data_IF_294802102050
#
_entry.id   IF_294802102050
#
_cell.length_a   1.000
_cell.length_b   1.000
_cell.length_c   1.000
_cell.angle_alpha   90.00
_cell.angle_beta   90.00
_cell.angle_gamma   90.00
#
_symmetry.space_group_name_H-M   'P 1'
#
loop_
_entity.id
_entity.type
_entity.pdbx_description
1 polymer ?
#
# COMPACT_ATOMS: atom_id res chain seq x y z
N UNK A 1 -1.74 20.02 -20.30
CA UNK A 1 -1.47 19.11 -19.15
C UNK A 1 -2.51 18.68 -18.80
N UNK A 2 -2.03 17.03 -18.31
CA UNK A 2 -2.97 15.87 -18.41
C UNK A 2 -3.86 15.95 -17.12
N UNK A 3 -4.77 15.95 -17.03
CA UNK A 3 -5.79 16.38 -15.65
C UNK A 3 -6.21 15.09 -15.51
N UNK A 4 -5.91 14.76 -13.80
CA UNK A 4 -6.65 13.43 -13.39
C UNK A 4 -8.21 14.00 -13.08
N UNK A 5 -9.32 13.41 -13.46
CA UNK A 5 -10.97 13.45 -12.96
C UNK A 5 -11.04 12.38 -11.35
N UNK A 6 -11.51 12.73 -10.50
CA UNK A 6 -12.06 12.05 -9.62
C UNK A 6 -13.67 12.11 -9.38
N UNK A 7 -14.37 10.77 -9.57
CA UNK A 7 -15.93 10.67 -9.24
C UNK A 7 -16.26 9.59 -8.44
N UNK A 8 -17.07 10.20 -7.88
CA UNK A 8 -17.67 8.65 -6.49
C UNK A 8 -18.43 8.06 -7.63
N UNK A 9 -18.72 7.03 -7.52
CA UNK A 9 -19.42 5.70 -8.08
C UNK A 9 -19.85 4.49 -7.22
N UNK A 10 -21.24 4.14 -7.12
CA UNK A 10 -21.99 2.93 -6.51
C UNK A 10 -22.70 1.91 -8.07
N UNK A 11 -22.01 0.47 -7.35
CA UNK A 11 -22.87 -0.41 -8.09
C UNK A 11 -22.32 0.00 -10.36
N UNK A 12 -20.89 -0.02 -10.04
CA UNK A 12 -20.37 -0.10 -11.91
C UNK A 12 -20.83 -1.58 -12.11
N UNK A 13 -20.63 -2.58 -11.51
CA UNK A 13 -20.95 -3.71 -12.23
C UNK A 13 -22.32 -4.34 -12.42
N UNK A 14 -23.24 -3.04 -11.65
CA UNK A 14 -24.89 -3.74 -11.56
C UNK A 14 -24.93 -4.66 -10.69
N UNK A 15 -24.52 -4.71 -9.96
CA UNK A 15 -24.30 -6.09 -8.99
C UNK A 15 -25.28 -5.97 -7.85
N UNK A 16 -25.27 -4.61 -7.55
CA UNK A 16 -26.43 -4.06 -6.19
C UNK A 16 -27.66 -4.29 -6.56
N UNK A 17 -28.49 -4.49 -5.74
CA UNK A 17 -29.96 -4.59 -5.72
C UNK A 17 -30.32 -4.01 -4.29
N UNK A 18 -31.65 -3.98 -4.06
CA UNK A 18 -32.40 -3.25 -3.22
C UNK A 18 -32.17 -4.28 -1.71
N UNK A 19 -31.18 -5.73 -1.98
CA UNK A 19 -31.38 -6.65 -1.24
C UNK A 19 -29.37 -6.70 -1.01
N UNK A 20 -28.92 -6.56 -1.78
CA UNK A 20 -27.52 -6.92 -2.09
C UNK A 20 -26.64 -5.56 -1.88
N UNK A 21 -25.96 -5.49 -1.07
CA UNK A 21 -24.67 -4.38 -1.05
C UNK A 21 -23.49 -4.68 -2.03
N UNK A 22 -23.29 -3.69 -2.43
CA UNK A 22 -22.10 -3.17 -3.03
C UNK A 22 -21.40 -2.04 -2.75
N UNK A 23 -20.13 -2.06 -2.55
CA UNK A 23 -19.12 -1.30 -1.95
C UNK A 23 -19.08 0.26 -2.59
N UNK A 24 -19.29 1.71 -2.67
CA UNK A 24 -18.85 2.53 -3.13
C UNK A 24 -17.84 2.82 -3.39
N UNK A 25 -17.20 3.21 -4.24
CA UNK A 25 -15.61 3.40 -5.18
C UNK A 25 -15.89 4.51 -5.30
N UNK A 26 -14.14 5.19 -5.50
CA UNK A 26 -13.69 6.15 -6.52
C UNK A 26 -13.28 5.72 -7.32
N UNK A 27 -13.46 6.42 -8.23
CA UNK A 27 -13.06 6.14 -9.92
C UNK A 27 -12.25 7.34 -10.44
N UNK A 28 -10.87 7.45 -10.44
CA UNK A 28 -10.03 7.91 -11.46
C UNK A 28 -9.44 8.21 -12.56
N UNK A 29 -10.13 8.70 -13.32
CA UNK A 29 -9.96 9.03 -14.86
C UNK A 29 -8.73 10.04 -15.39
N UNK A 30 -7.85 9.22 -16.35
CA UNK A 30 -6.89 10.28 -16.74
C UNK A 30 -5.86 9.37 -17.97
N UNK A 31 -6.40 9.93 -19.13
CA UNK A 31 -5.24 9.50 -20.28
C UNK A 31 -6.46 8.45 -21.05
N UNK A 32 -7.68 8.41 -21.03
CA UNK A 32 -8.67 7.33 -21.07
C UNK A 32 -8.70 5.96 -20.50
N UNK A 33 -7.27 6.21 -19.24
CA UNK A 33 -7.43 5.18 -18.63
C UNK A 33 -8.60 5.14 -17.31
N UNK A 34 -9.20 3.86 -16.83
CA UNK A 34 -9.83 4.35 -15.11
C UNK A 34 -9.68 3.31 -14.41
N UNK A 35 -9.31 3.72 -12.93
CA UNK A 35 -8.51 2.89 -11.82
C UNK A 35 -9.67 3.33 -11.01
N UNK A 36 -9.89 2.34 -9.83
CA UNK A 36 -10.95 2.29 -8.80
C UNK A 36 -10.21 1.77 -7.25
N UNK A 37 -10.95 2.32 -6.31
CA UNK A 37 -10.09 2.46 -5.02
C UNK A 37 -11.93 2.00 -4.70
N UNK A 38 -11.92 1.25 -3.78
CA UNK A 38 -12.79 0.80 -2.92
C UNK A 38 -12.93 1.19 -1.55
N UNK A 39 -13.86 2.48 -1.02
CA UNK A 39 -14.70 2.71 0.15
C UNK A 39 -14.18 2.16 1.28
N UNK A 40 -14.66 0.57 1.15
CA UNK A 40 -15.38 -0.10 2.02
C UNK A 40 -16.36 0.03 2.61
N UNK A 41 -17.12 1.21 2.17
CA UNK A 41 -18.80 1.51 2.56
C UNK A 41 -19.90 0.68 1.20
N UNK A 42 -20.25 -0.09 1.67
CA UNK A 42 -21.21 -0.89 1.15
C UNK A 42 -22.65 -0.47 1.19
N UNK A 43 -23.78 -0.52 -0.01
CA UNK A 43 -24.79 0.15 0.18
C UNK A 43 -25.56 -0.64 -0.60
N UNK A 44 -27.14 -0.64 -0.18
CA UNK A 44 -27.98 -0.93 -1.43
C UNK A 44 -27.76 -0.29 -2.60
N UNK A 45 -28.98 -0.17 -3.62
CA UNK A 45 -29.27 0.43 -4.94
C UNK A 45 -30.81 1.46 -3.84
N UNK A 46 -31.26 1.53 -3.01
CA UNK A 46 -32.67 1.68 -2.67
C UNK A 46 -31.39 3.01 -1.78
N UNK A 47 -30.39 3.02 -0.74
CA UNK A 47 -29.45 3.55 -0.06
C UNK A 47 -28.65 4.34 -0.44
N UNK A 48 -28.60 4.28 -1.40
CA UNK A 48 -27.63 5.10 -2.64
C UNK A 48 -28.53 6.25 -3.46
N UNK A 49 -28.10 7.79 -3.19
CA UNK A 49 -28.33 8.46 -4.07
C UNK A 49 -27.04 8.96 -5.36
N UNK A 50 -27.58 8.98 -6.80
CA UNK A 50 -26.95 8.89 -7.64
C UNK A 50 -26.58 10.52 -7.97
N UNK A 51 -27.91 11.24 -7.54
CA UNK A 51 -27.94 12.84 -7.66
C UNK A 51 -27.05 13.69 -6.91
N UNK A 52 -27.01 13.18 -5.52
CA UNK A 52 -26.23 13.75 -4.56
C UNK A 52 -24.86 12.98 -4.41
N UNK A 53 -24.55 11.74 -5.02
CA UNK A 53 -23.31 10.80 -4.69
C UNK A 53 -23.37 10.63 -3.18
N UNK A 54 -24.38 10.11 -2.20
CA UNK A 54 -24.63 10.54 -1.50
C UNK A 54 -25.31 9.35 -0.68
N UNK A 55 -24.63 8.89 0.60
CA UNK A 55 -25.80 7.24 0.96
C UNK A 55 -27.13 8.16 1.73
N UNK A 56 -28.11 7.55 1.77
CA UNK A 56 -29.10 7.98 2.04
C UNK A 56 -29.93 6.58 2.57
N UNK A 57 -31.19 7.07 3.41
CA UNK A 57 -32.22 6.19 3.93
C UNK A 57 -31.43 5.49 4.93
N UNK A 58 -30.31 5.09 5.65
CA UNK A 58 -29.75 4.73 6.65
C UNK A 58 -29.56 5.58 7.80
N UNK A 59 -29.42 5.11 9.05
CA UNK A 59 -29.32 5.52 10.37
C UNK A 59 -27.96 6.21 10.45
N UNK A 60 -27.12 5.31 9.95
CA UNK A 60 -25.89 5.41 9.57
C UNK A 60 -25.38 6.47 8.70
N UNK A 61 -26.19 7.14 7.67
CA UNK A 61 -26.02 7.43 6.36
C UNK A 61 -24.99 8.83 6.63
N UNK A 62 -25.09 9.77 8.08
CA UNK A 62 -23.88 10.63 8.04
C UNK A 62 -22.47 10.48 8.76
N UNK A 63 -22.17 8.97 9.17
CA UNK A 63 -21.38 8.44 9.45
C UNK A 63 -20.59 7.68 8.34
N UNK A 64 -21.22 7.24 7.56
CA UNK A 64 -20.68 6.71 6.14
C UNK A 64 -20.62 7.94 4.64
N UNK A 65 -21.20 8.78 4.74
CA UNK A 65 -20.89 9.64 3.69
C UNK A 65 -19.96 10.54 4.52
N UNK A 66 -19.39 10.91 5.79
CA UNK A 66 -18.32 11.63 6.32
C UNK A 66 -17.07 10.54 6.33
N UNK A 67 -17.00 9.22 5.92
CA UNK A 67 -16.07 8.25 5.95
C UNK A 67 -15.87 8.77 4.39
N UNK A 68 -16.95 8.56 2.87
CA UNK A 68 -16.45 8.89 1.44
C UNK A 68 -16.60 10.20 1.35
N UNK A 69 -16.32 11.05 2.33
CA UNK A 69 -15.46 12.52 2.00
C UNK A 69 -14.15 12.66 2.54
N UNK A 70 -13.69 11.68 3.52
CA UNK A 70 -12.56 11.45 4.22
C UNK A 70 -11.33 10.87 2.90
N UNK A 71 -11.95 10.25 2.01
CA UNK A 71 -11.68 8.85 1.13
C UNK A 71 -11.34 10.30 0.34
N UNK A 72 -12.51 10.90 -0.33
CA UNK A 72 -12.52 11.96 -1.16
C UNK A 72 -11.59 13.27 -1.12
N UNK A 73 -11.16 13.63 0.10
CA UNK A 73 -10.31 14.48 0.10
C UNK A 73 -8.72 14.02 0.09
N UNK A 74 -8.99 12.95 0.70
CA UNK A 74 -7.32 11.92 1.14
C UNK A 74 -7.07 12.18 -0.75
N UNK A 75 -7.97 11.57 -1.43
CA UNK A 75 -7.87 11.34 -3.02
C UNK A 75 -7.27 12.89 -3.68
N UNK A 76 -8.00 13.80 -3.26
CA UNK A 76 -7.66 15.27 -3.70
C UNK A 76 -6.36 15.84 -3.55
N UNK A 77 -5.87 15.50 -2.04
CA UNK A 77 -4.00 15.55 -1.71
C UNK A 77 -3.28 15.06 -2.45
N UNK A 78 -3.46 13.62 -2.95
CA UNK A 78 -3.04 12.80 -3.80
C UNK A 78 -2.70 13.29 -5.12
N UNK A 79 -3.75 13.36 -5.40
CA UNK A 79 -3.82 14.13 -6.81
C UNK A 79 -3.36 15.50 -6.99
N UNK A 80 -3.47 16.49 -6.45
CA UNK A 80 -3.13 17.52 -5.98
C UNK A 80 -1.28 17.67 -6.42
N UNK A 81 -0.83 17.04 -5.26
CA UNK A 81 0.44 16.73 -5.10
C UNK A 81 0.79 15.87 -6.69
N UNK A 82 0.84 15.33 -6.96
CA UNK A 82 1.22 14.31 -8.20
C UNK A 82 1.04 15.60 -9.67
N UNK A 83 0.30 16.26 -9.30
CA UNK A 83 -0.20 17.49 -10.29
C UNK A 83 0.96 18.76 -10.44
N UNK A 84 1.39 19.00 -9.40
CA UNK A 84 2.50 19.83 -9.21
C UNK A 84 3.86 19.45 -9.45
N UNK A 85 3.90 17.60 -9.13
CA UNK A 85 5.17 17.39 -9.89
C UNK A 85 4.90 16.98 -11.51
N UNK A 86 4.16 17.15 -11.91
CA UNK A 86 4.03 16.55 -13.22
C UNK A 86 3.69 15.23 -13.43
N UNK A 87 3.17 14.52 -12.61
CA UNK A 87 3.30 13.28 -12.58
C UNK A 87 1.82 13.22 -12.93
N UNK A 88 1.07 12.13 -13.49
CA UNK A 88 0.09 11.82 -13.21
C UNK A 88 -0.67 9.86 -14.17
N UNK A 89 0.23 9.64 -13.42
CA UNK A 89 0.36 7.93 -13.24
C UNK A 89 -0.77 7.73 -12.60
N UNK A 90 -1.84 7.16 -13.26
CA UNK A 90 -3.14 6.10 -12.32
C UNK A 90 -2.71 5.08 -10.81
N UNK A 91 -1.54 4.29 -11.00
CA UNK A 91 -1.10 3.25 -10.53
C UNK A 91 -0.73 3.90 -9.17
N UNK A 92 0.31 4.93 -9.46
CA UNK A 92 0.54 6.00 -8.29
C UNK A 92 -0.47 6.29 -7.30
N UNK A 93 -1.58 7.18 -8.19
CA UNK A 93 -2.85 7.14 -7.28
C UNK A 93 -3.08 5.86 -6.16
N UNK A 94 -3.40 5.11 -7.03
CA UNK A 94 -4.02 3.56 -6.28
C UNK A 94 -3.09 3.48 -5.25
N UNK A 95 -1.64 3.14 -5.30
CA UNK A 95 -0.90 2.94 -4.46
C UNK A 95 -0.89 3.64 -2.79
N UNK A 96 -0.74 5.00 -3.87
CA UNK A 96 -0.76 5.77 -2.57
C UNK A 96 -2.56 5.96 -1.62
N UNK A 97 -3.42 5.68 -2.42
CA UNK A 97 -4.78 5.62 -1.77
C UNK A 97 -4.87 4.49 -0.66
N UNK A 98 -3.96 3.59 -1.22
CA UNK A 98 -3.93 1.85 -0.69
C UNK A 98 -2.82 2.26 0.86
N UNK A 99 -2.01 3.50 0.83
CA UNK A 99 -1.00 3.92 1.92
C UNK A 99 0.25 3.19 1.41
N UNK A 100 0.45 2.56 0.60
CA UNK A 100 1.66 2.70 -0.03
C UNK A 100 2.08 4.03 -0.67
N UNK A 101 2.41 5.01 -0.14
CA UNK A 101 3.41 6.09 -0.34
C UNK A 101 4.62 5.82 -1.12
N UNK A 102 5.13 6.34 -2.43
CA UNK A 102 5.75 6.33 -3.24
C UNK A 102 7.10 6.84 -1.94
N UNK A 103 7.88 5.75 -1.11
CA UNK A 103 8.65 5.94 0.00
C UNK A 103 8.56 5.30 1.34
N UNK A 104 6.93 4.43 1.42
CA UNK A 104 7.16 4.03 2.49
C UNK A 104 6.74 2.30 2.50
N UNK A 105 7.02 2.07 1.01
CA UNK A 105 7.65 0.15 0.75
C UNK A 105 9.39 0.05 1.30
N UNK A 106 8.90 -0.41 1.92
CA UNK A 106 10.15 -0.91 2.41
C UNK A 106 10.71 -1.73 1.78
N UNK A 107 10.12 -2.70 0.72
CA UNK A 107 10.88 -3.05 -0.60
C UNK A 107 11.65 -2.12 -1.73
N UNK A 108 10.94 -1.63 -1.85
CA UNK A 108 11.86 -0.49 -2.86
C UNK A 108 12.67 0.32 -2.65
N UNK A 109 12.41 0.49 -1.05
CA UNK A 109 13.67 1.35 -0.38
C UNK A 109 14.93 0.05 -0.29
N UNK A 110 14.60 -1.31 -0.02
CA UNK A 110 15.62 -2.31 -0.15
C UNK A 110 16.15 -1.88 -1.79
N UNK A 111 15.75 -2.05 -2.72
CA UNK A 111 15.77 -1.99 -4.00
C UNK A 111 16.72 -0.62 -4.48
N UNK A 112 16.47 0.07 -3.67
CA UNK A 112 17.53 1.49 -4.29
C UNK A 112 18.62 1.44 -3.51
N UNK A 113 18.64 1.20 -2.04
CA UNK A 113 19.85 1.33 -0.93
C UNK A 113 20.84 -0.25 -1.63
N UNK A 114 20.56 -1.35 -2.38
CA UNK A 114 20.95 -2.25 -2.98
C UNK A 114 21.78 -1.34 -3.95
N UNK A 115 20.90 -0.53 -4.76
CA UNK A 115 21.55 0.12 -6.03
C UNK A 115 22.92 1.03 -5.73
N UNK A 116 22.33 2.02 -4.50
CA UNK A 116 23.34 3.18 -3.65
C UNK A 116 24.80 2.43 -2.85
N UNK A 117 24.16 1.30 -3.07
CA UNK A 117 25.84 0.49 -2.33
C UNK A 117 27.02 0.20 -2.84
N UNK A 118 28.27 0.77 -2.65
CA UNK A 118 29.47 0.43 -3.25
C UNK A 118 29.44 -0.78 -3.12
N UNK A 119 29.19 -1.82 -3.12
CA UNK A 119 29.65 -3.16 -2.40
C UNK A 119 30.02 -4.12 -4.19
N UNK A 120 30.87 -5.30 -4.29
CA UNK A 120 30.89 -6.11 -4.75
C UNK A 120 29.74 -6.73 -5.55
N UNK A 121 29.56 -6.90 -6.73
CA UNK A 121 28.93 -7.68 -7.69
C UNK A 121 28.23 -8.82 -6.86
N UNK A 122 28.77 -9.97 -6.50
CA UNK A 122 28.21 -11.19 -5.73
C UNK A 122 27.43 -10.88 -4.51
N UNK A 123 27.89 -9.59 -3.74
CA UNK A 123 27.34 -8.79 -2.67
C UNK A 123 25.86 -8.52 -3.02
N UNK A 124 25.72 -8.43 -4.13
CA UNK A 124 24.65 -7.30 -4.31
C UNK A 124 23.71 -8.32 -5.07
N UNK A 125 23.62 -9.37 -6.04
CA UNK A 125 23.32 -10.52 -6.11
C UNK A 125 22.64 -11.68 -5.25
N UNK A 126 23.10 -11.67 -3.80
CA UNK A 126 22.56 -11.94 -2.21
C UNK A 126 21.41 -10.95 -2.28
N UNK A 127 21.57 -9.71 -1.71
CA UNK A 127 20.63 -8.83 -1.84
C UNK A 127 19.29 -8.75 -2.81
N UNK A 128 19.45 -9.04 -4.02
CA UNK A 128 18.56 -9.35 -4.74
C UNK A 128 17.89 -10.73 -4.17
N UNK A 129 18.48 -11.55 -4.01
CA UNK A 129 17.91 -13.34 -3.95
C UNK A 129 16.95 -12.71 -2.29
N UNK A 130 17.46 -12.06 -1.48
CA UNK A 130 16.99 -11.77 0.15
C UNK A 130 15.50 -10.63 -0.37
N UNK A 131 15.32 -9.67 -1.67
CA UNK A 131 14.47 -8.97 -1.31
C UNK A 131 13.20 -9.45 -2.83
N UNK A 132 13.86 -10.43 -3.65
CA UNK A 132 13.02 -11.31 -4.15
C UNK A 132 12.79 -12.63 -3.34
N UNK A 133 12.78 -12.63 -1.74
CA UNK A 133 12.60 -13.62 -0.77
C UNK A 133 11.13 -12.49 -0.20
N UNK A 134 11.85 -11.44 -0.04
CA UNK A 134 10.79 -10.35 0.99
C UNK A 134 9.38 -10.17 -0.08
N UNK A 135 9.81 -9.89 -1.09
CA UNK A 135 8.35 -9.76 -2.28
C UNK A 135 7.59 -11.12 -2.19
N UNK A 136 8.29 -12.63 -2.65
CA UNK A 136 7.34 -13.38 -2.42
C UNK A 136 6.49 -14.02 -1.41
N UNK A 137 7.31 -13.92 0.21
CA UNK A 137 7.09 -13.73 1.22
C UNK A 137 6.15 -13.02 1.68
N UNK A 138 5.82 -11.74 0.97
CA UNK A 138 5.04 -10.65 1.47
C UNK A 138 4.21 -10.05 2.53
N UNK A 139 5.00 -10.76 3.63
CA UNK A 139 4.36 -9.84 4.93
C UNK A 139 5.20 -8.72 5.69
N UNK A 140 6.76 -8.28 5.18
CA UNK A 140 6.96 -7.26 4.95
C UNK A 140 6.97 -6.04 3.99
N UNK A 141 6.12 -5.50 3.58
CA UNK A 141 5.73 -4.69 2.55
C UNK A 141 6.15 -2.83 2.76
N UNK A 142 5.47 -2.47 3.97
CA UNK A 142 6.09 -1.21 4.62
C UNK A 142 7.03 -1.17 5.83
N UNK A 143 7.27 -0.07 6.41
CA UNK A 143 8.35 0.63 7.08
C UNK A 143 7.76 -0.10 8.41
N UNK A 144 6.26 0.35 8.61
CA UNK A 144 5.37 -0.61 9.97
C UNK A 144 5.29 -1.72 10.22
N UNK A 145 6.07 -2.20 9.12
CA UNK A 145 5.96 -4.10 8.95
C UNK A 145 7.31 -4.41 9.58
N UNK A 146 8.43 -3.65 9.66
CA UNK A 146 9.55 -4.03 10.10
C UNK A 146 9.33 -3.84 11.66
N UNK A 147 8.93 -5.02 12.39
CA UNK A 147 8.19 -4.56 13.49
C UNK A 147 8.85 -6.35 14.40
N UNK A 148 8.97 -6.42 15.62
CA UNK A 148 9.19 -8.03 16.06
C UNK A 148 8.24 -9.04 15.90
N UNK A 149 7.21 -8.67 16.05
CA UNK A 149 6.39 -9.46 15.63
C UNK A 149 6.92 -10.50 13.49
N UNK A 150 6.70 -9.28 13.08
CA UNK A 150 7.22 -10.03 11.71
C UNK A 150 8.45 -10.95 11.46
N UNK A 151 9.84 -9.90 12.24
CA UNK A 151 11.09 -10.90 12.42
C UNK A 151 10.81 -12.23 12.87
N UNK A 152 9.58 -12.37 13.83
CA UNK A 152 9.72 -13.76 14.61
C UNK A 152 8.91 -14.86 13.44
N UNK A 153 8.06 -14.00 12.72
CA UNK A 153 6.98 -14.74 12.10
C UNK A 153 8.14 -14.91 10.62
N UNK A 154 9.34 -14.43 10.12
CA UNK A 154 9.95 -14.42 9.03
C UNK A 154 10.67 -15.57 9.53
N UNK A 155 11.71 -15.85 10.70
CA UNK A 155 12.18 -17.09 11.49
C UNK A 155 11.59 -18.03 11.57
N UNK A 156 10.40 -17.97 11.79
CA UNK A 156 9.66 -19.08 12.28
C UNK A 156 9.24 -19.94 10.38
N UNK A 157 8.66 -19.00 9.85
CA UNK A 157 8.59 -19.32 7.77
C UNK A 157 9.98 -19.77 7.58
N UNK A 158 11.23 -19.50 7.45
CA UNK A 158 12.42 -20.15 6.97
C UNK A 158 12.76 -21.32 7.64
N UNK A 159 12.44 -21.72 9.04
CA UNK A 159 12.63 -22.73 9.58
C UNK A 159 11.58 -23.52 9.11
N UNK A 160 9.88 -23.70 9.06
CA UNK A 160 9.14 -24.33 8.44
C UNK A 160 9.43 -24.74 7.15
N UNK A 161 10.20 -24.32 6.43
CA UNK A 161 10.68 -24.37 4.98
C UNK A 161 12.23 -25.24 5.02
N UNK A 162 12.36 -25.63 5.93
CA UNK A 162 14.01 -26.61 5.94
C UNK A 162 15.10 -25.42 5.36
N UNK A 163 14.93 -24.11 5.49
CA UNK A 163 16.20 -23.57 5.34
C UNK A 163 17.04 -23.68 5.99
N UNK A 164 18.87 -23.94 5.46
CA UNK A 164 20.21 -23.88 6.04
C UNK A 164 20.19 -22.90 7.19
N UNK A 165 20.33 -23.15 8.41
CA UNK A 165 21.13 -21.68 9.27
C UNK A 165 21.50 -20.98 8.68
N UNK A 166 22.81 -21.13 7.71
CA UNK A 166 23.27 -20.23 7.37
C UNK A 166 22.62 -19.38 5.99
N UNK A 167 21.57 -19.92 5.82
CA UNK A 167 20.73 -19.03 4.79
C UNK A 167 19.68 -18.00 5.69
N UNK A 168 19.11 -18.51 6.94
CA UNK A 168 18.16 -17.84 7.81
C UNK A 168 19.42 -16.26 8.29
N UNK A 169 20.28 -17.22 9.03
CA UNK A 169 21.33 -15.90 9.58
C UNK A 169 21.70 -14.66 8.13
N UNK A 170 22.03 -15.40 7.25
CA UNK A 170 22.19 -13.91 6.14
C UNK A 170 20.75 -13.35 5.70
N UNK A 171 19.56 -13.96 6.06
CA UNK A 171 18.46 -13.54 5.66
C UNK A 171 18.29 -11.96 7.15
N UNK A 172 18.47 -12.63 7.75
CA UNK A 172 17.92 -11.74 8.89
C UNK A 172 19.13 -11.08 9.23
N UNK A 173 20.37 -11.10 8.91
CA UNK A 173 21.58 -10.16 8.46
C UNK A 173 21.35 -8.69 7.82
N UNK A 174 20.92 -9.27 6.63
CA UNK A 174 20.20 -8.27 5.40
C UNK A 174 19.11 -7.55 5.63
N UNK A 175 17.88 -8.00 6.60
CA UNK A 175 16.68 -7.65 7.10
C UNK A 175 17.41 -6.09 8.00
N UNK A 176 18.34 -7.19 8.85
CA UNK A 176 18.68 -5.65 10.22
C UNK A 176 19.59 -4.55 9.38
N UNK A 177 20.52 -4.84 8.33
CA UNK A 177 21.13 -4.06 7.42
C UNK A 177 20.14 -2.88 6.89
N UNK A 178 18.77 -3.58 6.52
CA UNK A 178 18.31 -2.69 5.87
C UNK A 178 17.22 -1.45 6.51
N UNK A 179 17.04 -2.56 7.83
CA UNK A 179 16.27 -1.47 8.70
C UNK A 179 17.20 -0.51 9.15
N UNK A 180 18.89 -0.57 9.73
CA UNK A 180 19.42 -0.10 10.09
C UNK A 180 19.46 1.54 8.88
N UNK A 181 19.45 1.00 7.86
CA UNK A 181 19.63 2.26 7.01
C UNK A 181 18.28 3.22 6.95
N UNK A 182 16.94 2.27 7.26
CA UNK A 182 16.18 2.72 6.78
C UNK A 182 15.63 3.93 8.39
N UNK A 183 16.50 2.97 9.70
CA UNK A 183 16.84 3.81 10.61
C UNK A 183 17.30 5.60 10.57
N UNK A 184 18.46 5.42 9.97
CA UNK A 184 19.52 6.29 9.96
C UNK A 184 18.78 7.90 8.84
N UNK A 185 18.07 7.17 8.00
CA UNK A 185 16.77 8.04 7.29
C UNK A 185 16.16 8.04 7.77
N UNK A 186 15.59 8.22 9.17
CA UNK A 186 14.50 8.70 9.92
C UNK A 186 13.00 7.62 9.79
N UNK A 187 13.23 6.84 8.40
CA UNK A 187 12.14 6.02 8.01
C UNK A 187 11.45 5.13 8.91
N UNK A 188 12.39 4.31 9.96
CA UNK A 188 12.00 3.50 11.36
C UNK A 188 12.62 4.15 12.55
N UNK A 189 11.79 4.34 13.97
CA UNK A 189 12.30 4.56 14.79
C UNK A 189 12.56 4.05 15.75
N UNK A 190 12.49 2.38 15.92
CA UNK A 190 12.97 1.56 16.50
C UNK A 190 13.76 0.23 15.53
N UNK A 191 14.83 -0.18 15.73
CA UNK A 191 15.05 -1.32 15.66
C UNK A 191 14.75 -2.37 15.95
N UNK A 192 13.46 -3.19 15.54
CA UNK A 192 13.15 -4.48 16.26
C UNK A 192 14.14 -5.86 16.70
N UNK A 193 15.13 -5.50 16.22
CA UNK A 193 16.73 -6.60 16.48
C UNK A 193 16.71 -5.68 18.25
N UNK A 194 16.26 -5.17 18.93
CA UNK A 194 17.10 -4.88 20.04
C UNK A 194 15.85 -5.64 21.10
N UNK A 195 14.84 -6.14 20.86
CA UNK A 195 13.90 -6.86 21.52
C UNK A 195 14.07 -8.35 21.30
N UNK A 196 14.62 -8.88 20.41
CA UNK A 196 15.09 -9.98 20.12
C UNK A 196 16.50 -10.79 20.61
#
# INVERSE_FOLDING_TARGET
MAKINLSIIHNRLKRATSKHEVSVELCFCAKRQRKYFSTGVKVTTTQWSDASKMVVKRKDADELNEIIQAYRARANEIISKMVKEGCCDLNVVISQMNGEDEGTSFIEYCERRRNERKVCEHTKKRYDVFIKFLKTWGKIKSFQDCNVSKVRSMDEYLHRQDKAQCTIYDYHKYLKLFINDAMIDGLIEQNPYKFL
#
